data_IF_612895368558
#
_entry.id   IF_612895368558
#
_cell.length_a   1.000
_cell.length_b   1.000
_cell.length_c   1.000
_cell.angle_alpha   90.00
_cell.angle_beta   90.00
_cell.angle_gamma   90.00
#
_symmetry.space_group_name_H-M   'P 1'
#
loop_
_entity.id
_entity.type
_entity.pdbx_description
1 polymer ?
#
# COMPACT_ATOMS: atom_id res chain seq x y z
N UNK A 1 -22.08 26.07 -29.31
CA UNK A 1 -21.75 26.52 -28.35
C UNK A 1 -21.33 26.14 -27.08
N UNK A 2 -21.88 24.40 -26.90
CA UNK A 2 -21.33 23.22 -26.80
C UNK A 2 -19.58 22.94 -26.37
N UNK A 3 -18.94 23.34 -28.06
CA UNK A 3 -17.83 22.72 -28.35
C UNK A 3 -16.89 23.60 -27.30
N UNK A 4 -16.76 24.88 -26.74
CA UNK A 4 -16.57 25.64 -26.43
C UNK A 4 -15.85 25.93 -24.78
N UNK A 5 -17.26 25.43 -24.10
CA UNK A 5 -17.21 24.95 -22.78
C UNK A 5 -16.38 23.67 -21.98
N UNK A 6 -16.55 22.27 -23.10
CA UNK A 6 -15.90 21.26 -23.29
C UNK A 6 -14.71 21.38 -23.05
N UNK A 7 -13.90 22.85 -23.69
CA UNK A 7 -12.56 22.87 -24.24
C UNK A 7 -12.03 23.23 -22.71
N UNK A 8 -12.69 23.91 -22.16
CA UNK A 8 -12.67 25.35 -20.40
C UNK A 8 -11.93 24.10 -19.46
N UNK A 9 -12.82 23.31 -19.44
CA UNK A 9 -12.59 22.17 -18.16
C UNK A 9 -11.67 21.60 -18.62
N UNK A 10 -11.51 21.26 -19.57
CA UNK A 10 -9.81 20.12 -19.85
C UNK A 10 -8.64 21.19 -19.42
N UNK A 11 -8.56 22.40 -19.12
CA UNK A 11 -7.22 23.19 -18.91
C UNK A 11 -7.30 23.98 -17.40
N UNK A 12 -7.86 23.24 -16.63
CA UNK A 12 -7.50 23.45 -15.32
C UNK A 12 -6.65 22.95 -14.40
N UNK A 13 -5.28 23.55 -14.19
CA UNK A 13 -4.08 23.04 -13.54
C UNK A 13 -4.74 23.22 -11.86
N UNK A 14 -4.38 21.84 -11.79
CA UNK A 14 -4.48 21.37 -9.97
C UNK A 14 -3.34 22.42 -9.24
N UNK A 15 -3.66 22.64 -8.16
CA UNK A 15 -2.59 23.79 -7.62
C UNK A 15 -1.94 22.72 -7.06
N UNK A 16 -0.27 23.48 -7.01
CA UNK A 16 0.85 22.51 -6.37
C UNK A 16 0.15 21.94 -4.81
N UNK A 17 -0.27 22.79 -4.11
CA UNK A 17 -0.52 22.02 -2.54
C UNK A 17 -1.80 21.20 -2.63
N UNK A 18 -2.52 21.00 -3.09
CA UNK A 18 -3.41 19.88 -3.90
C UNK A 18 -2.60 18.60 -4.36
N UNK A 19 -1.85 18.96 -5.14
CA UNK A 19 -1.00 16.97 -5.32
C UNK A 19 -0.31 17.10 -4.31
N UNK A 20 0.69 17.80 -3.33
CA UNK A 20 1.25 17.42 -2.51
C UNK A 20 0.45 16.95 -1.27
N UNK A 21 -0.57 17.83 -1.59
CA UNK A 21 -1.84 16.84 -0.43
C UNK A 21 -2.59 15.40 -0.80
N UNK A 22 -2.65 15.01 -1.80
CA UNK A 22 -3.28 14.24 -2.37
C UNK A 22 -1.72 13.45 -2.23
N UNK A 23 -0.91 13.48 -2.64
CA UNK A 23 0.41 12.81 -2.38
C UNK A 23 0.75 12.23 -0.73
N UNK A 24 0.25 13.07 0.27
CA UNK A 24 -0.11 12.68 1.57
C UNK A 24 -0.48 11.99 1.90
N UNK A 25 -1.84 11.54 1.13
CA UNK A 25 -2.96 10.56 0.85
C UNK A 25 -1.87 9.06 1.12
N UNK A 26 -1.32 8.78 0.04
CA UNK A 26 -0.11 7.47 0.30
C UNK A 26 1.23 7.57 0.80
N UNK A 27 0.84 8.43 1.72
CA UNK A 27 1.80 8.46 3.09
C UNK A 27 1.54 7.56 3.99
N UNK A 28 0.11 8.10 4.17
CA UNK A 28 -0.71 7.61 5.30
C UNK A 28 -1.33 6.07 5.05
N UNK A 29 -1.11 5.60 3.51
CA UNK A 29 -2.12 4.68 2.94
C UNK A 29 -0.63 3.64 3.73
N UNK A 30 0.76 3.89 3.17
CA UNK A 30 1.89 3.16 3.61
C UNK A 30 1.79 3.14 5.03
N UNK A 31 2.13 3.90 5.77
CA UNK A 31 1.84 4.03 7.54
C UNK A 31 1.04 2.97 7.97
N UNK A 32 0.19 2.88 7.50
CA UNK A 32 -1.24 1.74 7.90
C UNK A 32 -0.39 0.11 7.43
N UNK A 33 -0.30 0.49 5.91
CA UNK A 33 -0.37 -0.88 4.90
C UNK A 33 0.80 -1.77 5.36
N UNK A 34 2.32 -0.90 4.94
CA UNK A 34 3.49 -1.53 4.99
C UNK A 34 3.66 -2.02 6.47
N UNK A 35 3.40 -1.51 7.39
CA UNK A 35 3.66 -1.50 9.36
C UNK A 35 2.85 -2.76 9.31
N UNK A 36 1.61 -3.10 8.44
CA UNK A 36 0.85 -4.46 8.69
C UNK A 36 1.09 -5.26 7.84
N UNK A 37 1.95 -4.85 6.68
CA UNK A 37 2.41 -5.93 6.04
C UNK A 37 3.73 -6.62 6.47
N UNK A 38 4.65 -5.77 7.05
CA UNK A 38 5.91 -6.75 7.38
C UNK A 38 6.35 -6.89 8.44
N UNK A 39 5.16 -6.51 9.38
CA UNK A 39 4.99 -6.52 11.03
C UNK A 39 3.88 -7.40 11.86
N UNK A 40 2.73 -7.57 11.05
CA UNK A 40 1.25 -8.04 11.59
C UNK A 40 1.67 -9.93 11.76
N UNK A 41 2.73 -10.33 10.72
CA UNK A 41 2.31 -12.03 11.38
C UNK A 41 3.82 -12.08 12.41
N UNK A 42 4.31 -11.61 12.70
CA UNK A 42 5.45 -11.49 13.60
C UNK A 42 4.95 -10.97 14.71
N UNK A 43 3.92 -9.72 14.92
CA UNK A 43 3.32 -9.40 16.08
C UNK A 43 2.52 -10.61 16.35
N UNK A 44 1.27 -11.22 15.74
CA UNK A 44 0.56 -12.75 15.67
C UNK A 44 1.18 -13.97 16.20
N UNK A 45 2.18 -14.23 15.38
CA UNK A 45 3.41 -15.29 16.07
C UNK A 45 4.15 -14.85 17.31
N UNK A 46 4.99 -14.46 17.56
CA UNK A 46 5.42 -14.04 18.54
C UNK A 46 5.15 -13.45 19.65
N UNK A 47 4.10 -12.25 19.41
CA UNK A 47 3.99 -11.67 20.60
C UNK A 47 2.61 -12.13 21.19
N UNK A 48 1.88 -12.42 20.10
CA UNK A 48 0.32 -13.31 20.83
C UNK A 48 0.65 -14.44 20.92
N UNK A 49 1.20 -15.34 20.73
CA UNK A 49 1.78 -16.71 20.55
C UNK A 49 0.67 -17.27 19.80
N UNK A 50 0.04 -16.70 18.60
CA UNK A 50 -0.93 -17.15 17.91
C UNK A 50 -0.02 -18.19 17.15
N UNK A 51 -0.34 -19.68 16.54
CA UNK A 51 -0.08 -20.75 15.44
C UNK A 51 -0.31 -20.25 14.03
N UNK A 52 1.32 -20.59 13.66
CA UNK A 52 1.76 -19.93 12.30
C UNK A 52 0.34 -20.40 11.20
N UNK A 53 -0.09 -21.36 11.27
CA UNK A 53 -1.10 -22.23 10.56
C UNK A 53 -2.26 -21.48 10.63
N UNK A 54 -2.53 -21.10 11.77
CA UNK A 54 -3.83 -19.80 11.82
C UNK A 54 -3.69 -18.55 11.48
N UNK A 55 -2.38 -18.36 11.35
CA UNK A 55 -2.18 -17.11 10.60
C UNK A 55 -1.85 -16.57 9.36
N UNK A 56 -1.46 -18.08 8.90
CA UNK A 56 -1.48 -18.56 7.27
C UNK A 56 -3.00 -18.72 6.57
N UNK A 57 -3.49 -18.85 7.55
CA UNK A 57 -5.13 -19.41 7.37
C UNK A 57 -5.69 -18.35 7.00
N UNK A 58 -5.65 -17.13 7.80
CA UNK A 58 -5.86 -15.67 7.91
C UNK A 58 -5.87 -15.32 6.82
N UNK A 59 -4.35 -14.78 5.99
CA UNK A 59 -3.84 -14.26 5.13
C UNK A 59 -4.60 -14.96 3.93
N UNK A 60 -4.96 -15.97 3.77
CA UNK A 60 -5.46 -16.89 2.65
C UNK A 60 -7.24 -16.40 2.67
N UNK A 61 -7.78 -16.35 3.33
CA UNK A 61 -9.18 -16.05 3.60
C UNK A 61 -9.39 -14.47 3.76
N UNK A 62 -8.21 -13.54 3.90
CA UNK A 62 -8.33 -12.00 3.80
C UNK A 62 -8.05 -12.01 2.14
N UNK A 63 -7.74 -13.08 1.22
CA UNK A 63 -7.76 -12.71 -0.14
C UNK A 63 -8.92 -12.66 -0.73
N UNK A 64 -9.66 -13.40 -0.20
CA UNK A 64 -11.62 -13.83 -0.81
C UNK A 64 -11.76 -12.82 0.05
N UNK A 65 -11.48 -12.21 0.87
CA UNK A 65 -12.69 -10.97 1.54
C UNK A 65 -12.13 -9.55 0.55
N UNK A 66 -10.69 -9.59 0.30
CA UNK A 66 -10.59 -8.28 -0.34
C UNK A 66 -11.28 -7.96 -2.38
N UNK A 67 -11.42 -9.35 -2.38
CA UNK A 67 -11.67 -9.71 -3.68
C UNK A 67 -13.43 -9.15 -3.59
N UNK A 68 -14.17 -9.35 -2.44
CA UNK A 68 -15.50 -9.53 -2.32
C UNK A 68 -15.60 -7.68 -1.88
N UNK A 69 -15.05 -7.35 -1.26
CA UNK A 69 -14.80 -5.68 -0.64
C UNK A 69 -14.67 -4.86 -1.50
N UNK A 70 -13.63 -5.13 -2.22
CA UNK A 70 -13.20 -4.04 -3.12
C UNK A 70 -14.12 -3.73 -4.44
N UNK A 71 -15.00 -4.59 -5.00
CA UNK A 71 -16.29 -4.05 -5.72
C UNK A 71 -17.57 -3.46 -5.29
N UNK A 72 -17.47 -3.70 -4.10
CA UNK A 72 -18.29 -3.43 -3.08
C UNK A 72 -18.17 -2.00 -2.54
N UNK A 73 -17.06 -1.53 -2.50
CA UNK A 73 -17.11 -0.32 -1.92
C UNK A 73 -16.35 0.76 -2.77
N UNK A 74 -16.20 0.01 -3.82
CA UNK A 74 -15.89 0.31 -5.21
C UNK A 74 -17.01 1.79 -5.55
N UNK A 75 -18.63 0.71 -5.77
CA UNK A 75 -20.15 0.75 -6.17
C UNK A 75 -20.56 1.75 -4.93
N UNK A 76 -19.89 1.34 -4.04
CA UNK A 76 -20.51 2.41 -2.98
C UNK A 76 -19.86 3.90 -3.23
N UNK A 77 -18.77 4.15 -3.32
CA UNK A 77 -18.04 5.23 -3.28
C UNK A 77 -18.87 6.20 -4.58
N UNK A 78 -19.08 4.86 -5.35
CA UNK A 78 -19.53 5.60 -6.67
C UNK A 78 -20.84 6.38 -6.55
N UNK A 79 -21.48 5.85 -5.72
CA UNK A 79 -23.29 6.19 -5.69
C UNK A 79 -22.88 7.42 -4.45
N UNK A 80 -21.75 7.32 -3.94
CA UNK A 80 -21.59 8.35 -2.51
C UNK A 80 -22.30 9.72 -2.97
N UNK A 81 -23.45 10.59 -2.60
CA UNK A 81 -23.44 12.18 -3.31
C UNK A 81 -23.56 12.80 -1.38
N UNK A 82 -22.58 13.72 -1.38
CA UNK A 82 -22.34 14.73 -0.41
C UNK A 82 -22.29 16.15 -0.48
N UNK A 83 -22.38 17.16 0.32
CA UNK A 83 -21.94 18.41 -0.11
C UNK A 83 -20.23 18.30 0.29
N UNK A 84 -19.75 17.56 0.44
CA UNK A 84 -18.48 17.23 0.50
C UNK A 84 -17.57 16.49 -0.74
N UNK A 85 -18.67 15.93 -1.98
CA UNK A 85 -18.29 15.15 -2.96
C UNK A 85 -18.53 13.67 -2.81
N UNK A 86 -18.02 12.98 -3.87
CA UNK A 86 -18.26 11.50 -3.80
C UNK A 86 -16.99 10.75 -2.86
N UNK A 87 -16.11 11.01 -2.44
CA UNK A 87 -15.26 10.53 -2.06
C UNK A 87 -14.46 10.66 -1.10
N UNK A 88 -14.29 12.15 -0.89
CA UNK A 88 -13.95 12.72 0.13
C UNK A 88 -14.54 12.85 1.34
N UNK A 89 -15.50 12.32 1.69
CA UNK A 89 -16.03 11.83 2.68
C UNK A 89 -15.74 10.56 3.52
N UNK A 90 -15.28 9.39 2.59
CA UNK A 90 -14.97 8.09 2.93
C UNK A 90 -13.24 8.61 3.73
N UNK A 91 -12.51 9.80 3.16
CA UNK A 91 -11.43 9.95 4.03
C UNK A 91 -11.51 10.53 5.30
N UNK A 92 -12.60 11.47 5.01
CA UNK A 92 -12.80 12.04 6.58
C UNK A 92 -13.15 11.03 7.34
N UNK A 93 -13.91 10.44 7.01
CA UNK A 93 -15.10 9.34 8.41
C UNK A 93 -14.07 7.76 8.26
N UNK A 94 -13.30 8.06 7.11
CA UNK A 94 -12.85 6.42 7.41
C UNK A 94 -11.91 6.13 7.75
N UNK A 95 -10.61 7.26 7.47
CA UNK A 95 -9.41 7.30 8.17
C UNK A 95 -9.36 7.16 9.51
N UNK A 96 -10.45 8.17 10.31
CA UNK A 96 -10.14 7.73 11.65
C UNK A 96 -10.46 6.41 12.43
N UNK A 97 -11.77 5.40 11.78
CA UNK A 97 -12.45 4.24 11.95
C UNK A 97 -11.36 3.18 11.81
N UNK A 98 -10.41 3.22 10.61
CA UNK A 98 -9.33 2.60 9.90
C UNK A 98 -8.38 2.62 11.23
N UNK A 99 -7.78 3.72 11.47
CA UNK A 99 -6.61 4.06 12.63
C UNK A 99 -7.55 3.37 13.46
N UNK A 100 -8.28 3.49 14.33
CA UNK A 100 -9.28 2.93 15.66
C UNK A 100 -9.32 0.78 15.60
N UNK A 101 -9.20 0.35 14.12
CA UNK A 101 -9.15 -1.05 13.93
C UNK A 101 -7.43 -1.53 13.95
N UNK A 102 -7.00 -0.51 13.09
CA UNK A 102 -5.76 -0.80 13.32
C UNK A 102 -5.11 -0.69 15.13
N UNK A 103 -5.43 0.04 15.55
CA UNK A 103 -4.81 0.20 17.01
C UNK A 103 -5.51 -1.47 17.31
N UNK A 104 -6.92 -1.72 17.54
CA UNK A 104 -7.18 -2.86 18.17
C UNK A 104 -6.47 -4.04 17.04
N UNK A 105 -6.45 -4.09 16.45
CA UNK A 105 -5.58 -4.93 15.36
C UNK A 105 -4.01 -5.44 15.93
N UNK A 106 -3.43 -4.18 16.68
CA UNK A 106 -1.82 -4.50 17.77
C UNK A 106 -2.24 -4.72 18.91
N UNK A 107 -3.20 -4.78 19.59
CA UNK A 107 -3.76 -4.99 20.76
C UNK A 107 -3.67 -6.73 21.47
N UNK A 108 -2.31 -6.45 21.91
CA UNK A 108 -2.17 -7.97 22.59
C UNK A 108 -3.27 -8.05 23.85
N UNK A 109 -3.88 -10.14 23.74
CA UNK A 109 -4.43 -10.08 25.01
C UNK A 109 -3.87 -11.09 25.93
N UNK A 110 -2.81 -11.04 26.26
CA UNK A 110 -2.14 -12.37 26.74
C UNK A 110 -2.94 -13.29 27.50
N UNK A 111 -3.77 -12.91 28.79
CA UNK A 111 -4.44 -13.69 29.52
C UNK A 111 -6.17 -14.28 29.17
N UNK A 112 -6.15 -14.19 27.49
CA UNK A 112 -7.23 -14.73 26.58
C UNK A 112 -6.66 -16.08 26.70
N UNK A 113 -7.65 -16.90 26.13
CA UNK A 113 -7.65 -18.62 25.92
C UNK A 113 -7.15 -18.36 23.99
N UNK A 114 -6.08 -19.24 23.88
CA UNK A 114 -5.97 -19.40 22.36
C UNK A 114 -6.94 -19.42 21.46
N UNK A 115 -8.21 -20.04 21.80
CA UNK A 115 -9.25 -19.81 20.56
C UNK A 115 -9.91 -18.29 20.95
N UNK A 116 -10.37 -17.78 21.61
CA UNK A 116 -10.24 -16.15 21.54
C UNK A 116 -9.43 -15.23 21.09
N UNK A 117 -8.06 -15.23 21.16
CA UNK A 117 -7.15 -14.75 20.45
C UNK A 117 -7.39 -15.35 18.78
N UNK A 118 -7.52 -16.43 18.70
CA UNK A 118 -7.65 -16.45 17.00
C UNK A 118 -9.01 -15.92 16.82
N UNK A 119 -9.96 -16.05 17.37
CA UNK A 119 -11.22 -15.16 17.04
C UNK A 119 -10.87 -13.47 16.56
N UNK A 120 -10.59 -13.18 17.75
CA UNK A 120 -10.29 -11.72 17.82
C UNK A 120 -9.02 -11.06 16.48
N UNK A 121 -8.17 -12.05 16.51
CA UNK A 121 -7.07 -11.81 15.17
C UNK A 121 -7.71 -11.63 14.14
N UNK A 122 -8.82 -12.84 13.98
CA UNK A 122 -9.99 -12.64 12.76
C UNK A 122 -10.48 -11.95 12.23
N UNK A 123 -11.58 -11.23 13.24
CA UNK A 123 -12.33 -10.10 13.36
C UNK A 123 -11.95 -8.76 13.41
N UNK A 124 -10.72 -8.98 14.05
CA UNK A 124 -10.01 -6.85 13.81
C UNK A 124 -8.96 -7.33 12.79
N UNK A 125 -8.75 -8.04 12.16
CA UNK A 125 -8.44 -8.21 10.76
C UNK A 125 -8.97 -8.06 9.64
N UNK A 126 -10.13 -9.35 9.50
CA UNK A 126 -11.28 -8.57 8.47
C UNK A 126 -11.71 -7.15 8.64
N UNK A 127 -11.89 -6.04 9.73
CA UNK A 127 -12.26 -5.29 9.63
C UNK A 127 -11.30 -4.12 9.69
N UNK A 128 -9.88 -4.22 9.50
CA UNK A 128 -9.01 -3.40 9.10
C UNK A 128 -9.04 -3.53 7.81
N UNK A 129 -8.99 -5.15 7.01
CA UNK A 129 -8.79 -4.60 5.46
C UNK A 129 -10.29 -3.92 5.05
N UNK A 130 -11.52 -4.27 5.49
CA UNK A 130 -12.55 -3.87 5.37
C UNK A 130 -12.61 -2.35 5.03
N UNK A 131 -11.62 -2.09 6.56
CA UNK A 131 -11.39 -0.14 6.38
C UNK A 131 -10.69 0.41 5.95
N UNK A 132 -9.55 -0.59 5.71
CA UNK A 132 -8.49 0.45 4.67
C UNK A 132 -9.16 0.20 3.29
N UNK A 133 -10.01 -0.50 3.03
CA UNK A 133 -10.58 -0.48 1.49
C UNK A 133 -11.16 0.68 1.20
N UNK A 134 -12.09 0.51 2.72
CA UNK A 134 -13.35 2.47 2.45
C UNK A 134 -12.53 3.15 2.67
N UNK A 135 -10.81 3.13 2.72
CA UNK A 135 -10.29 4.44 2.54
C UNK A 135 -9.47 4.62 0.99
N UNK A 136 -8.67 3.95 0.43
CA UNK A 136 -7.66 3.15 -0.41
C UNK A 136 -8.63 3.35 -1.50
N UNK A 137 -9.79 2.92 -1.84
CA UNK A 137 -10.50 2.96 -3.46
C UNK A 137 -10.81 4.21 -3.77
N UNK A 138 -11.80 4.48 -2.60
CA UNK A 138 -12.03 6.59 -2.73
C UNK A 138 -10.71 7.24 -3.31
N UNK A 139 -10.00 6.84 -2.39
CA UNK A 139 -8.55 7.76 -2.65
C UNK A 139 -7.53 7.68 -3.77
N UNK A 140 -7.50 6.42 -4.27
CA UNK A 140 -7.24 6.02 -5.64
C UNK A 140 -8.10 6.54 -6.60
N UNK A 141 -9.25 6.32 -6.91
CA UNK A 141 -10.45 7.17 -7.48
C UNK A 141 -10.37 8.85 -7.43
N UNK A 142 -10.61 9.36 -6.62
CA UNK A 142 -10.32 10.73 -6.14
C UNK A 142 -9.93 11.61 -7.31
N UNK A 143 -8.13 10.91 -7.71
CA UNK A 143 -7.24 11.14 -8.87
C UNK A 143 -7.87 12.17 -9.93
N UNK A 144 -8.81 10.98 -10.75
CA UNK A 144 -9.93 11.39 -11.65
C UNK A 144 -11.11 12.12 -11.39
N UNK A 145 -11.20 12.42 -10.12
CA UNK A 145 -12.12 14.01 -10.11
C UNK A 145 -11.61 14.88 -9.84
N UNK A 146 -10.40 15.06 -9.60
CA UNK A 146 -9.71 16.14 -9.34
C UNK A 146 -9.34 17.04 -10.70
N UNK A 147 -9.18 16.20 -12.24
CA UNK A 147 -8.96 16.74 -13.19
C UNK A 147 -9.15 15.70 -14.55
N UNK A 148 -9.78 16.30 -15.25
CA UNK A 148 -9.47 15.72 -16.67
C UNK A 148 -8.37 15.80 -17.49
N UNK A 149 -7.52 16.62 -17.03
CA UNK A 149 -6.26 16.86 -17.82
C UNK A 149 -5.44 15.52 -17.37
N UNK A 150 -4.72 14.97 -18.52
CA UNK A 150 -4.16 13.81 -18.40
C UNK A 150 -2.68 14.27 -18.36
N UNK A 151 -2.15 15.28 -18.03
CA UNK A 151 -0.87 15.92 -17.78
C UNK A 151 -1.01 16.42 -16.66
N UNK A 152 -2.05 16.82 -15.88
CA UNK A 152 -2.08 17.07 -14.49
C UNK A 152 -2.29 15.64 -13.65
N UNK A 153 -2.79 14.90 -14.27
CA UNK A 153 -3.23 13.49 -13.59
C UNK A 153 -1.92 13.00 -13.36
N UNK A 154 -1.23 12.55 -14.23
CA UNK A 154 0.81 12.28 -14.43
C UNK A 154 1.42 12.94 -13.43
N UNK A 155 1.38 14.24 -13.15
CA UNK A 155 1.53 14.76 -12.28
C UNK A 155 1.80 14.60 -10.29
N UNK A 156 -0.17 14.38 -10.50
CA UNK A 156 -0.29 14.17 -9.42
C UNK A 156 0.05 12.96 -8.76
N UNK A 157 0.37 11.76 -10.00
CA UNK A 157 0.09 10.58 -9.89
C UNK A 157 2.05 10.55 -8.98
N UNK A 158 3.10 11.36 -9.86
CA UNK A 158 4.09 11.36 -9.77
C UNK A 158 4.16 11.79 -8.41
N UNK A 159 3.59 12.66 -7.99
CA UNK A 159 3.64 13.45 -6.30
C UNK A 159 3.27 11.94 -5.83
N UNK A 160 2.71 11.42 -5.85
CA UNK A 160 1.73 10.28 -5.14
C UNK A 160 2.94 9.32 -5.07
N UNK A 161 3.67 8.68 -6.00
CA UNK A 161 4.37 7.98 -6.04
C UNK A 161 6.07 8.30 -5.21
N UNK A 162 6.21 9.42 -5.35
CA UNK A 162 7.41 10.23 -4.45
C UNK A 162 7.28 9.98 -3.16
N UNK A 163 6.43 10.54 -2.78
CA UNK A 163 5.88 10.35 -1.26
C UNK A 163 5.68 9.10 -0.57
N UNK A 164 4.87 8.01 -1.91
CA UNK A 164 5.05 6.50 -1.13
C UNK A 164 6.50 6.13 -1.01
N UNK A 165 7.35 5.90 -1.89
CA UNK A 165 8.82 5.83 -1.80
C UNK A 165 9.39 6.23 -0.51
N UNK A 166 9.40 7.43 0.06
CA UNK A 166 9.79 8.37 0.76
C UNK A 166 9.44 7.37 2.29
N UNK A 167 7.96 7.09 2.32
CA UNK A 167 7.03 6.56 3.46
C UNK A 167 7.45 5.32 3.63
N UNK A 168 7.54 4.60 2.62
CA UNK A 168 7.82 2.81 2.91
C UNK A 168 9.19 3.40 3.27
N UNK A 169 10.16 3.59 2.69
CA UNK A 169 11.64 3.75 3.35
C UNK A 169 11.64 4.57 4.74
N UNK A 170 11.42 5.51 5.49
CA UNK A 170 10.42 5.69 6.49
C UNK A 170 10.43 4.62 7.69
N UNK A 171 9.43 4.17 7.00
CA UNK A 171 8.78 3.00 8.05
C UNK A 171 9.41 2.16 8.18
N UNK A 172 10.14 1.39 7.20
CA UNK A 172 10.90 0.02 7.27
C UNK A 172 12.10 0.50 8.17
N UNK A 173 12.95 1.90 8.13
CA UNK A 173 13.89 2.42 8.95
C UNK A 173 13.53 2.50 10.94
N UNK A 174 12.36 2.77 10.60
CA UNK A 174 12.23 3.56 12.15
C UNK A 174 11.61 2.60 12.49
N UNK A 175 10.49 1.71 11.88
CA UNK A 175 9.71 0.96 12.76
C UNK A 175 10.25 -0.12 14.40
N UNK A 176 11.55 -0.88 13.89
CA UNK A 176 11.90 -1.43 14.83
C UNK A 176 12.61 -0.47 15.97
N UNK A 177 13.34 0.49 15.85
CA UNK A 177 13.32 1.10 16.64
C UNK A 177 12.50 1.74 17.54
N UNK A 178 11.74 2.47 17.10
CA UNK A 178 10.09 2.78 17.71
C UNK A 178 9.52 1.63 18.50
N UNK A 179 9.57 0.28 18.00
CA UNK A 179 9.09 -0.54 19.04
C UNK A 179 10.24 -1.15 20.02
N UNK A 180 11.05 -0.62 20.06
CA UNK A 180 12.47 -0.95 21.14
C UNK A 180 11.90 0.24 22.36
N UNK A 181 12.09 1.52 21.48
CA UNK A 181 11.68 2.28 22.24
C UNK A 181 10.82 3.21 23.46
N UNK A 182 9.76 2.79 22.50
CA UNK A 182 8.41 2.42 23.28
C UNK A 182 7.64 1.40 24.19
N UNK A 183 8.59 0.42 24.12
CA UNK A 183 7.97 -0.98 24.33
C UNK A 183 8.65 -1.36 25.69
N UNK A 184 10.42 -1.35 25.73
CA UNK A 184 11.30 -1.66 26.42
C UNK A 184 11.15 -3.22 26.35
N UNK A 185 11.05 -3.83 27.64
CA UNK A 185 11.16 -5.23 28.09
C UNK A 185 9.95 -5.69 27.14
N UNK A 186 8.55 -4.80 27.08
CA UNK A 186 7.43 -5.33 26.78
C UNK A 186 7.34 -5.25 25.44
N UNK A 187 7.83 -5.95 24.64
CA UNK A 187 7.12 -5.70 23.02
C UNK A 187 5.75 -4.98 22.58
N UNK A 188 4.83 -5.97 23.37
CA UNK A 188 3.61 -5.48 23.01
C UNK A 188 3.17 -4.16 23.18
N UNK A 189 3.47 -3.78 24.48
CA UNK A 189 3.21 -2.22 24.74
C UNK A 189 4.21 -1.83 23.00
N UNK A 190 5.29 -1.92 22.66
CA UNK A 190 5.66 -1.17 22.00
C UNK A 190 5.21 -1.16 20.12
N UNK A 191 4.94 -2.36 19.97
CA UNK A 191 3.74 -2.20 18.85
C UNK A 191 2.40 -1.69 18.80
N UNK A 192 1.83 -1.43 20.06
CA UNK A 192 0.41 -0.43 20.65
C UNK A 192 0.79 0.99 20.51
N UNK A 193 2.00 1.33 21.17
CA UNK A 193 2.44 2.53 20.96
C UNK A 193 2.98 2.91 19.67
N UNK A 194 3.37 2.24 18.85
CA UNK A 194 3.90 2.42 17.21
C UNK A 194 2.48 2.68 16.23
N UNK A 195 1.57 1.21 16.61
CA UNK A 195 0.47 1.44 15.93
C UNK A 195 -0.42 2.90 16.26
N UNK A 196 -0.87 3.56 17.20
CA UNK A 196 -1.24 4.62 17.79
C UNK A 196 -0.61 5.96 17.33
N UNK A 197 1.02 6.15 17.28
CA UNK A 197 1.15 6.69 16.32
C UNK A 197 1.05 6.73 14.65
N UNK A 198 0.96 5.80 14.19
CA UNK A 198 0.87 5.02 12.62
C UNK A 198 -0.75 5.84 12.27
N UNK A 199 -1.57 5.17 12.88
CA UNK A 199 -2.57 5.61 13.54
C UNK A 199 -3.06 7.02 13.18
N UNK A 200 -2.52 7.89 14.34
CA UNK A 200 -2.10 9.34 13.83
C UNK A 200 -2.27 9.98 12.87
N UNK A 201 -1.08 9.32 12.67
CA UNK A 201 -0.03 9.76 11.06
C UNK A 201 -1.04 9.42 9.64
N UNK A 202 -1.77 7.94 9.80
CA UNK A 202 -2.58 8.06 9.02
C UNK A 202 -4.35 9.04 8.32
N UNK A 203 -4.68 9.01 9.70
CA UNK A 203 -5.83 9.89 10.19
C UNK A 203 -5.42 11.24 9.59
N UNK A 204 -4.01 11.88 9.96
CA UNK A 204 -4.10 13.58 9.58
C UNK A 204 -3.73 13.52 8.00
N UNK A 205 -2.61 12.68 7.69
CA UNK A 205 -2.66 12.51 6.15
C UNK A 205 -3.51 12.80 5.44
N UNK A 206 -4.70 11.99 5.88
CA UNK A 206 -5.94 11.63 4.91
C UNK A 206 -7.09 12.70 5.16
N UNK A 207 -6.75 13.71 6.39
CA UNK A 207 -7.59 14.87 6.54
C UNK A 207 -6.69 16.10 5.91
N UNK A 208 -5.41 15.86 6.19
CA UNK A 208 -4.82 17.21 5.13
C UNK A 208 -4.98 16.78 3.43
N UNK A 209 -5.06 15.78 3.04
CA UNK A 209 -5.63 15.28 1.46
C UNK A 209 -7.37 15.66 1.32
N UNK A 210 -8.12 15.57 1.90
CA UNK A 210 -9.33 15.89 2.29
C UNK A 210 -9.71 17.29 2.03
N UNK A 211 -8.47 18.04 3.69
CA UNK A 211 -9.07 19.40 3.33
C UNK A 211 -8.40 20.28 2.28
N UNK A 212 -7.13 19.90 1.44
CA UNK A 212 -6.78 20.45 0.33
C UNK A 212 -6.94 19.90 -0.95
N UNK A 213 -8.09 18.76 -1.36
CA UNK A 213 -8.40 18.54 -2.52
C UNK A 213 -9.98 18.82 -2.63
N UNK A 214 -10.17 18.86 -3.99
CA UNK A 214 -11.45 19.31 -4.48
C UNK A 214 -11.93 18.64 -5.38
N UNK A 215 -12.93 18.15 -5.30
CA UNK A 215 -13.75 17.23 -6.88
C UNK A 215 -14.60 18.16 -7.21
N UNK A 216 -14.22 18.45 -8.83
CA UNK A 216 -13.88 19.02 -9.84
C UNK A 216 -14.99 18.78 -11.05
N UNK A 217 -14.71 17.54 -11.50
CA UNK A 217 -14.90 16.39 -12.55
C UNK A 217 -16.76 15.55 -11.95
N UNK A 218 -17.47 16.30 -12.05
CA UNK A 218 -18.46 15.45 -11.90
C UNK A 218 -18.39 14.53 -12.48
N UNK A 219 -18.17 13.23 -12.79
CA UNK A 219 -18.55 12.00 -13.29
C UNK A 219 -19.88 11.85 -14.18
N UNK A 220 -19.83 11.76 -15.66
CA UNK A 220 -21.14 11.83 -16.48
C UNK A 220 -21.65 10.24 -16.03
N UNK A 221 -23.03 9.99 -16.12
CA UNK A 221 -23.67 8.84 -15.54
C UNK A 221 -23.75 8.15 -16.91
N UNK A 222 -22.58 7.00 -16.96
CA UNK A 222 -22.29 6.05 -17.65
C UNK A 222 -23.35 5.24 -17.69
N UNK A 223 -23.74 4.66 -18.77
CA UNK A 223 -25.26 3.13 -18.50
C UNK A 223 -24.18 2.41 -18.15
N UNK A 224 -24.78 1.74 -17.13
CA UNK A 224 -24.48 0.43 -16.07
C UNK A 224 -24.38 -0.71 -16.96
N UNK A 225 -22.93 -0.81 -17.30
CA UNK A 225 -22.55 -2.10 -18.30
C UNK A 225 -23.04 -3.13 -16.84
N UNK A 226 -23.81 -4.29 -17.45
CA UNK A 226 -23.63 -5.28 -16.38
C UNK A 226 -22.10 -5.88 -16.18
N UNK A 227 -21.80 -6.55 -14.90
CA UNK A 227 -20.60 -6.69 -14.43
C UNK A 227 -19.88 -7.97 -15.19
N UNK A 228 -20.91 -8.87 -15.53
CA UNK A 228 -20.24 -10.36 -16.79
C UNK A 228 -20.17 -10.05 -17.77
N UNK A 229 -20.41 -8.61 -18.53
CA UNK A 229 -20.06 -8.25 -19.94
C UNK A 229 -19.06 -7.29 -19.48
N UNK A 230 -18.46 -6.67 -18.46
CA UNK A 230 -17.18 -6.55 -18.26
C UNK A 230 -16.13 -7.31 -18.00
N UNK A 231 -16.13 -8.47 -17.27
CA UNK A 231 -15.51 -9.38 -16.94
C UNK A 231 -15.34 -10.39 -18.58
N UNK A 232 -16.59 -10.52 -19.37
CA UNK A 232 -16.11 -10.95 -20.65
C UNK A 232 -15.42 -10.37 -21.51
N UNK A 233 -15.44 -9.02 -21.79
CA UNK A 233 -14.65 -7.97 -22.10
C UNK A 233 -13.32 -7.89 -21.71
N UNK A 234 -12.87 -7.99 -20.61
CA UNK A 234 -11.53 -7.95 -19.85
C UNK A 234 -10.85 -9.19 -20.25
N UNK A 235 -11.92 -10.47 -20.39
CA UNK A 235 -11.33 -11.90 -20.73
C UNK A 235 -10.95 -11.91 -22.25
N UNK A 236 -11.65 -11.62 -22.97
CA UNK A 236 -11.31 -11.30 -24.56
C UNK A 236 -10.34 -10.41 -24.46
N UNK A 237 -9.95 -9.40 -24.12
CA UNK A 237 -8.78 -8.63 -24.40
C UNK A 237 -7.13 -9.46 -23.81
N UNK A 238 -7.00 -10.13 -25.27
CA UNK A 238 -5.28 -10.44 -24.76
C UNK A 238 -4.22 -9.75 -24.06
N UNK A 239 -4.00 -8.48 -24.30
CA UNK A 239 -2.77 -7.23 -23.89
C UNK A 239 -3.27 -7.47 -22.56
N UNK A 240 -4.59 -7.08 -21.77
CA UNK A 240 -5.06 -7.08 -20.94
C UNK A 240 -4.81 -8.27 -19.96
N UNK A 241 -5.27 -9.62 -20.63
CA UNK A 241 -4.67 -10.55 -19.43
C UNK A 241 -2.94 -10.69 -19.37
N UNK A 242 -2.44 -10.63 -20.50
CA UNK A 242 -0.85 -10.33 -20.51
C UNK A 242 0.07 -9.59 -19.35
N UNK A 243 -0.95 -8.36 -19.72
CA UNK A 243 -0.43 -7.03 -18.31
C UNK A 243 -0.65 -7.52 -17.08
N UNK A 244 -1.90 -8.47 -16.75
CA UNK A 244 -2.75 -9.16 -15.51
C UNK A 244 -2.08 -10.34 -15.00
N UNK A 245 -1.33 -10.76 -16.02
CA UNK A 245 -0.59 -12.19 -15.50
C UNK A 245 0.79 -11.62 -14.96
N UNK A 246 1.50 -10.67 -15.59
CA UNK A 246 2.91 -10.22 -15.47
C UNK A 246 2.97 -9.48 -14.43
N UNK A 247 1.77 -8.63 -13.89
CA UNK A 247 1.30 -7.87 -12.71
C UNK A 247 1.01 -9.16 -11.43
N UNK A 248 0.43 -9.93 -11.57
CA UNK A 248 0.15 -11.81 -10.50
C UNK A 248 1.85 -11.56 -10.22
N UNK A 249 2.67 -12.03 -11.07
CA UNK A 249 3.63 -12.88 -10.68
C UNK A 249 4.52 -12.12 -10.34
N UNK A 250 4.68 -10.29 -10.28
CA UNK A 250 5.20 -9.43 -10.03
C UNK A 250 4.92 -9.53 -8.24
N UNK A 251 3.78 -9.43 -8.15
CA UNK A 251 2.79 -9.00 -7.13
C UNK A 251 3.29 -10.57 -6.24
N UNK A 252 2.89 -11.76 -6.59
CA UNK A 252 3.92 -12.33 -6.00
C UNK A 252 5.11 -12.77 -5.37
N UNK A 253 6.24 -12.45 -6.04
CA UNK A 253 7.76 -12.16 -5.94
C UNK A 253 7.43 -11.27 -4.64
N UNK A 254 7.11 -10.23 -5.01
CA UNK A 254 7.03 -8.68 -4.38
C UNK A 254 7.17 -8.59 -2.74
N UNK A 255 5.78 -8.98 -2.55
CA UNK A 255 5.21 -9.23 -1.61
C UNK A 255 5.20 -10.28 -0.80
N UNK A 256 5.68 -11.49 -1.52
CA UNK A 256 5.86 -12.89 -0.74
C UNK A 256 7.30 -12.63 -0.02
N UNK A 257 8.49 -11.84 -0.71
CA UNK A 257 9.48 -11.39 0.03
C UNK A 257 9.27 -10.56 0.92
N UNK A 258 8.80 -9.48 0.76
CA UNK A 258 8.41 -8.72 1.86
C UNK A 258 8.03 -9.03 3.11
N UNK A 259 7.36 -10.19 2.91
CA UNK A 259 6.43 -10.82 4.45
C UNK A 259 7.51 -11.52 4.82
N UNK A 260 8.13 -12.34 4.17
CA UNK A 260 9.60 -13.71 4.85
C UNK A 260 11.13 -12.62 5.15
N UNK A 261 10.77 -11.33 4.62
CA UNK A 261 12.50 -10.63 5.00
C UNK A 261 12.52 -10.38 6.42
N UNK A 262 10.99 -10.14 7.14
CA UNK A 262 11.66 -10.06 8.40
C UNK A 262 12.16 -11.03 9.58
N UNK A 263 11.50 -12.50 9.23
CA UNK A 263 11.73 -13.61 9.43
C UNK A 263 13.03 -14.50 9.06
N UNK A 264 13.19 -14.07 8.11
CA UNK A 264 14.63 -14.10 7.14
C UNK A 264 16.20 -13.67 8.15
N UNK A 265 16.14 -12.32 8.70
CA UNK A 265 16.74 -11.68 9.59
C UNK A 265 16.58 -12.11 10.57
N UNK A 266 15.28 -12.48 11.70
CA UNK A 266 15.05 -12.89 13.25
C UNK A 266 15.40 -14.01 12.57
N UNK A 267 15.07 -15.08 12.00
CA UNK A 267 15.37 -16.50 12.65
C UNK A 267 16.39 -17.42 11.45
N UNK A 268 16.78 -16.77 10.62
CA UNK A 268 18.27 -17.22 9.73
C UNK A 268 19.60 -16.06 9.96
N UNK A 269 19.55 -15.52 9.95
CA UNK A 269 20.38 -14.27 10.68
C UNK A 269 20.74 -14.12 12.52
N UNK A 270 19.82 -14.68 12.98
CA UNK A 270 19.50 -14.17 14.28
C UNK A 270 19.64 -12.82 15.02
N UNK A 271 19.52 -11.89 13.69
CA UNK A 271 19.52 -10.42 14.38
C UNK A 271 18.77 -9.98 13.51
N UNK A 272 17.42 -8.91 13.94
CA UNK A 272 16.22 -8.39 13.99
C UNK A 272 16.77 -6.73 13.04
N UNK A 273 18.10 -6.21 14.08
CA UNK A 273 18.65 -5.11 13.53
C UNK A 273 19.36 -4.88 12.01
N UNK A 274 19.61 -6.11 11.43
CA UNK A 274 19.88 -6.29 9.94
C UNK A 274 18.69 -6.14 9.24
N UNK A 275 18.03 -5.81 9.53
CA UNK A 275 16.07 -5.76 8.52
C UNK A 275 16.54 -3.75 8.13
N UNK A 276 16.92 -3.22 9.65
CA UNK A 276 16.79 -2.06 9.91
C UNK A 276 17.97 -1.39 8.43
N UNK A 277 19.10 -1.72 8.70
CA UNK A 277 20.53 -1.73 7.95
C UNK A 277 20.24 -2.10 6.47
N UNK A 278 19.51 -3.14 6.25
CA UNK A 278 19.00 -3.83 4.69
C UNK A 278 18.16 -2.50 4.12
N UNK A 279 17.29 -1.98 4.83
CA UNK A 279 16.03 -0.64 4.16
C UNK A 279 17.23 0.40 4.39
N UNK A 280 17.75 0.32 4.64
CA UNK A 280 18.95 2.02 4.55
C UNK A 280 19.68 1.66 3.45
N UNK A 281 19.88 0.93 3.26
CA UNK A 281 20.74 0.57 2.24
C UNK A 281 20.04 0.24 0.86
N UNK A 282 18.82 -0.11 0.77
CA UNK A 282 18.30 -0.34 -0.35
C UNK A 282 17.30 0.63 -0.86
N UNK A 283 17.18 1.79 0.25
CA UNK A 283 17.06 3.05 -0.17
C UNK A 283 17.64 3.94 -1.10
N UNK A 284 18.52 3.77 -1.56
CA UNK A 284 19.80 4.22 -2.35
C UNK A 284 19.37 3.72 -4.10
N UNK A 285 19.50 2.21 -4.16
CA UNK A 285 19.44 1.53 -5.74
C UNK A 285 17.88 1.72 -5.63
N UNK A 286 17.18 2.44 -4.79
CA UNK A 286 15.72 2.38 -5.53
C UNK A 286 15.45 3.75 -5.88
N UNK A 287 16.30 4.84 -5.29
CA UNK A 287 16.04 6.20 -5.64
C UNK A 287 16.65 6.20 -7.26
N UNK A 288 18.27 5.74 -7.03
CA UNK A 288 19.02 5.60 -8.45
C UNK A 288 17.80 4.67 -9.52
N UNK A 289 17.22 3.69 -9.24
CA UNK A 289 16.60 2.89 -10.28
C UNK A 289 15.35 4.37 -10.74
N UNK A 290 14.46 4.66 -9.97
CA UNK A 290 13.83 6.04 -10.28
C UNK A 290 13.64 6.98 -11.14
N UNK A 291 15.26 7.31 -10.77
CA UNK A 291 15.89 8.41 -11.67
C UNK A 291 16.39 7.75 -13.13
N UNK A 292 16.93 6.79 -13.49
CA UNK A 292 17.08 5.55 -14.20
C UNK A 292 16.20 5.51 -14.87
N UNK A 293 15.13 5.08 -15.05
CA UNK A 293 13.88 4.93 -15.43
C UNK A 293 13.48 5.67 -16.71
N UNK A 294 13.42 7.14 -16.30
CA UNK A 294 13.40 7.77 -17.38
C UNK A 294 14.19 7.26 -18.81
N UNK A 295 15.73 7.46 -18.51
CA UNK A 295 16.87 7.12 -19.52
C UNK A 295 16.44 6.04 -20.22
N UNK A 296 16.35 4.84 -19.68
CA UNK A 296 16.55 3.65 -20.04
C UNK A 296 15.15 3.43 -21.06
N UNK A 297 13.59 4.00 -20.40
CA UNK A 297 12.82 3.87 -21.29
C UNK A 297 12.91 4.52 -22.82
N UNK A 298 13.88 5.63 -22.52
CA UNK A 298 14.19 6.48 -23.98
C UNK A 298 14.95 5.71 -24.72
N UNK A 299 15.80 4.93 -24.21
CA UNK A 299 16.69 4.11 -24.63
C UNK A 299 15.95 3.19 -25.64
N UNK A 300 15.28 1.89 -24.87
CA UNK A 300 14.52 1.39 -25.12
C UNK A 300 12.71 0.97 -26.09
N UNK A 301 12.65 2.92 -26.14
CA UNK A 301 11.89 3.30 -26.72
C UNK A 301 10.17 2.76 -26.41
N UNK A 302 10.01 1.28 -25.70
CA UNK A 302 9.10 0.79 -25.28
C UNK A 302 8.61 0.16 -23.68
N UNK A 303 7.67 0.06 -23.63
CA UNK A 303 7.25 0.15 -22.02
C UNK A 303 7.66 -1.15 -21.68
N UNK A 304 7.44 -2.18 -22.64
CA UNK A 304 6.67 -3.33 -22.29
C UNK A 304 8.66 -4.64 -21.67
N UNK A 305 9.70 -3.63 -23.00
CA UNK A 305 11.17 -3.82 -22.85
C UNK A 305 11.45 -3.44 -21.85
N UNK A 306 11.05 -2.66 -21.54
CA UNK A 306 11.65 -1.96 -20.51
C UNK A 306 11.23 -1.95 -18.97
N UNK A 307 9.91 -2.91 -18.75
CA UNK A 307 9.59 -3.33 -17.76
C UNK A 307 10.69 -4.74 -17.61
N UNK A 308 10.60 -5.24 -18.77
CA UNK A 308 10.62 -6.88 -18.44
C UNK A 308 12.21 -7.06 -18.07
N UNK A 309 13.25 -5.87 -18.74
CA UNK A 309 14.39 -5.72 -18.38
C UNK A 309 14.81 -5.20 -16.62
N UNK A 310 13.86 -4.49 -16.20
CA UNK A 310 13.89 -3.99 -14.98
C UNK A 310 13.21 -5.50 -13.85
N UNK A 311 12.28 -6.34 -14.55
CA UNK A 311 11.92 -7.67 -13.92
C UNK A 311 12.76 -8.70 -14.11
N UNK A 312 13.45 -8.72 -14.91
CA UNK A 312 14.53 -9.87 -15.62
C UNK A 312 16.06 -9.38 -14.23
N UNK A 313 16.34 -8.15 -14.04
CA UNK A 313 17.38 -7.67 -13.03
C UNK A 313 16.40 -7.98 -11.74
N UNK A 314 15.63 -7.87 -11.29
CA UNK A 314 15.08 -8.12 -10.13
C UNK A 314 15.42 -9.58 -9.61
N UNK A 315 14.91 -10.58 -11.00
CA UNK A 315 15.10 -11.72 -10.89
C UNK A 315 16.53 -12.44 -10.29
N UNK A 316 17.49 -12.05 -10.83
CA UNK A 316 18.61 -12.24 -10.72
C UNK A 316 19.26 -12.11 -9.25
N UNK A 317 18.71 -10.54 -9.30
CA UNK A 317 19.36 -10.22 -7.53
C UNK A 317 18.18 -11.11 -6.91
N UNK A 318 17.40 -11.37 -6.37
CA UNK A 318 16.68 -12.20 -5.76
C UNK A 318 17.28 -13.71 -5.61
N UNK A 319 17.81 -14.10 -7.08
CA UNK A 319 18.66 -15.26 -6.89
C UNK A 319 19.78 -15.32 -6.29
N UNK A 320 20.43 -14.46 -7.02
CA UNK A 320 21.93 -14.29 -5.82
C UNK A 320 21.85 -13.96 -4.51
N UNK A 321 20.75 -13.15 -3.84
CA UNK A 321 20.54 -13.33 -2.82
C UNK A 321 20.33 -14.80 -2.12
N UNK A 322 19.85 -15.72 -2.42
CA UNK A 322 20.11 -17.34 -2.16
C UNK A 322 21.69 -17.36 -2.00
N UNK A 323 22.54 -17.00 -2.88
CA UNK A 323 24.06 -17.28 -2.22
C UNK A 323 24.54 -16.65 -1.70
N UNK A 324 24.10 -15.37 -0.88
CA UNK A 324 25.08 -14.74 -0.02
C UNK A 324 24.18 -13.95 0.90
N UNK A 325 24.79 -14.27 2.28
CA UNK A 325 24.43 -13.75 3.44
C UNK A 325 24.77 -12.33 3.79
N UNK A 326 24.03 -11.70 4.48
CA UNK A 326 24.56 -10.18 5.08
C UNK A 326 25.60 -10.10 6.17
N UNK A 327 25.53 -11.71 6.78
CA UNK A 327 26.82 -11.67 7.46
C UNK A 327 28.21 -12.12 6.84
N UNK A 328 28.22 -13.07 6.00
CA UNK A 328 29.58 -13.73 5.34
C UNK A 328 29.78 -12.78 4.17
N UNK A 329 28.96 -12.25 3.69
CA UNK A 329 29.17 -11.54 2.54
C UNK A 329 28.21 -10.35 2.03
N UNK A 330 28.38 -9.25 3.07
CA UNK A 330 27.38 -8.32 2.82
C UNK A 330 27.69 -7.41 1.59
N UNK A 331 28.67 -7.21 0.90
CA UNK A 331 28.46 -6.11 0.03
C UNK A 331 27.81 -6.93 -1.47
N UNK A 332 27.93 -8.15 -1.51
CA UNK A 332 26.81 -8.77 -2.79
C UNK A 332 25.89 -8.70 -2.42
N UNK A 333 25.37 -8.91 -1.14
CA UNK A 333 24.13 -8.90 -0.47
C UNK A 333 23.25 -7.66 -0.20
N UNK A 334 24.02 -7.06 -0.13
CA UNK A 334 23.15 -5.17 -0.31
C UNK A 334 23.18 -4.58 -1.56
N UNK A 335 23.99 -5.07 -2.76
CA UNK A 335 24.32 -5.04 -4.12
C UNK A 335 23.06 -5.48 -4.72
N UNK A 336 22.36 -6.84 -3.90
CA UNK A 336 21.40 -7.41 -5.15
C UNK A 336 19.72 -6.74 -4.30
#
# INVERSE_FOLDING_TARGET
MAGKAVSQETNVKVPLLSKVAYGFGDVGCNFSWMFVSNFLMIFYTDVCAIPMASVSLLMLISRFWDAINDPLIGSLSDRTKTRWGRYRPWLLIGAPLTALVLVLTFWAHPNWSDGSKTVYMYVTYCLLVLGYTCVNIPYGTLCGALTQNIEERARINTSRSVCAMVAINIINIITLPLIAAFGGENQAKGYLLVTVLYGAIFTACHWFCFAKTREIVTPVEKKRIPIWVQLKAAAQNKPYLIALAGQLLFGLVHYGRSANLMYYFKYVEGNEALFTTYSMVLMIPSIIGAAAFPFVFRWLGNKGRTAALFAAGTGVCVLALYFFSPVTAPIPFYAC
#
